data_IF_763069119562
#
_entry.id   IF_763069119562
#
_cell.length_a   1.000
_cell.length_b   1.000
_cell.length_c   1.000
_cell.angle_alpha   90.00
_cell.angle_beta   90.00
_cell.angle_gamma   90.00
#
_symmetry.space_group_name_H-M   'P 1'
#
loop_
_entity.id
_entity.type
_entity.pdbx_description
1 polymer ?
#
# COMPACT_ATOMS: atom_id res chain seq x y z
N UNK A 1 -0.75 -9.32 37.32
CA UNK A 1 -1.83 -9.58 35.98
C UNK A 1 -0.75 -10.24 34.79
N UNK A 2 -1.10 -10.83 34.25
CA UNK A 2 -0.49 -11.31 32.85
C UNK A 2 -1.37 -10.94 31.86
N UNK A 3 -0.49 -10.18 31.73
CA UNK A 3 -1.04 -9.98 30.06
C UNK A 3 -0.80 -10.86 28.91
N UNK A 4 -1.89 -11.42 28.80
CA UNK A 4 -2.04 -12.22 27.39
C UNK A 4 -1.59 -11.69 26.48
N UNK A 5 -0.39 -11.10 26.07
CA UNK A 5 0.18 -10.92 24.11
C UNK A 5 -1.05 -11.88 23.73
N UNK A 6 -2.61 -11.02 23.04
CA UNK A 6 -3.34 -11.94 22.17
C UNK A 6 -2.58 -12.14 20.94
N UNK A 7 -2.02 -12.79 20.51
CA UNK A 7 -1.73 -12.68 19.20
C UNK A 7 -2.36 -12.28 18.64
N UNK A 8 -2.20 -11.17 17.28
CA UNK A 8 -3.18 -11.06 16.41
C UNK A 8 -3.70 -12.21 15.72
N UNK A 9 -5.19 -11.92 15.57
CA UNK A 9 -6.01 -13.02 14.93
C UNK A 9 -5.00 -13.39 13.70
N UNK A 10 -5.22 -14.67 12.78
CA UNK A 10 -4.63 -14.85 11.29
C UNK A 10 -5.59 -14.34 10.80
N UNK A 11 -5.90 -13.35 10.30
CA UNK A 11 -6.71 -12.68 9.04
C UNK A 11 -6.92 -13.93 8.31
N UNK A 12 -8.05 -14.10 7.87
CA UNK A 12 -8.94 -15.29 6.81
C UNK A 12 -7.96 -15.10 5.02
N UNK A 13 -7.74 -15.98 4.25
CA UNK A 13 -7.62 -15.42 2.79
C UNK A 13 -7.94 -14.26 2.44
N UNK A 14 -9.71 -14.42 2.32
CA UNK A 14 -10.80 -13.31 2.09
C UNK A 14 -10.34 -12.03 3.04
N UNK A 15 -9.93 -11.68 3.65
CA UNK A 15 -9.72 -10.68 4.87
C UNK A 15 -8.16 -9.96 3.89
N UNK A 16 -7.45 -11.04 3.91
CA UNK A 16 -6.06 -10.60 3.33
C UNK A 16 -5.91 -9.98 1.73
N UNK A 17 -6.75 -10.42 1.18
CA UNK A 17 -7.27 -9.83 0.19
C UNK A 17 -7.94 -8.78 -0.16
N UNK A 18 -8.61 -8.44 0.65
CA UNK A 18 -9.14 -6.99 1.29
C UNK A 18 -8.01 -5.78 1.61
N UNK A 19 -7.33 -6.72 2.31
CA UNK A 19 -6.36 -5.67 2.85
C UNK A 19 -5.25 -5.09 2.05
N UNK A 20 -4.73 -6.33 1.09
CA UNK A 20 -3.81 -5.38 -0.16
C UNK A 20 -4.54 -5.17 -0.93
N UNK A 21 -5.99 -4.76 -1.43
CA UNK A 21 -6.68 -3.58 -1.76
C UNK A 21 -6.48 -2.63 -1.25
N UNK A 22 -6.66 -2.72 0.51
CA UNK A 22 -6.69 -1.31 0.96
C UNK A 22 -5.24 -0.56 0.61
N UNK A 23 -4.38 -1.38 0.70
CA UNK A 23 -2.80 -1.35 0.82
C UNK A 23 -2.52 -0.40 -0.43
N UNK A 24 -3.05 -1.33 -1.77
CA UNK A 24 -3.09 -0.38 -3.14
C UNK A 24 -3.78 0.44 -3.12
N UNK A 25 -4.76 0.54 -2.69
CA UNK A 25 -5.83 2.14 -2.61
C UNK A 25 -4.94 2.98 -1.86
N UNK A 26 -4.31 2.86 -0.94
CA UNK A 26 -3.33 4.02 0.24
C UNK A 26 -1.77 4.12 -0.90
N UNK A 27 -1.06 3.25 -1.60
CA UNK A 27 -0.31 3.39 -2.40
C UNK A 27 -0.61 4.54 -3.87
N UNK A 28 -1.72 4.20 -4.02
CA UNK A 28 -1.97 5.20 -5.12
C UNK A 28 -2.46 6.32 -4.46
N UNK A 29 -2.85 6.55 -3.68
CA UNK A 29 -3.25 8.40 -3.23
C UNK A 29 -1.59 8.39 -2.68
N UNK A 30 -0.92 7.92 -2.29
CA UNK A 30 0.69 8.59 -2.46
C UNK A 30 1.70 8.80 -3.71
N UNK A 31 1.14 7.70 -4.51
CA UNK A 31 1.80 8.24 -6.12
C UNK A 31 1.34 8.91 -6.38
N UNK A 32 0.44 9.98 -6.25
CA UNK A 32 -0.41 10.82 -6.70
C UNK A 32 -1.58 11.55 -5.54
N UNK A 33 -0.44 12.16 -5.39
CA UNK A 33 -0.61 13.29 -4.28
C UNK A 33 -1.33 14.27 -5.02
N UNK A 34 -2.29 14.87 -4.00
CA UNK A 34 -2.77 16.26 -4.32
C UNK A 34 -2.08 17.52 -4.72
N UNK A 35 -2.08 18.13 -5.92
CA UNK A 35 -1.04 18.96 -6.10
C UNK A 35 -1.49 20.28 -5.49
N UNK A 36 -2.64 20.52 -5.04
CA UNK A 36 -2.86 21.69 -3.92
C UNK A 36 -2.51 21.23 -2.97
N UNK A 37 -2.93 20.00 -2.44
CA UNK A 37 -2.04 20.30 -1.15
C UNK A 37 -0.56 19.70 -0.56
N UNK A 38 0.08 19.25 -1.92
CA UNK A 38 1.54 19.15 -1.86
C UNK A 38 2.07 20.82 -1.90
N UNK A 39 1.47 21.42 -2.49
CA UNK A 39 1.96 22.76 -3.20
C UNK A 39 2.14 23.10 -1.65
N UNK A 40 0.99 23.12 -0.73
CA UNK A 40 0.81 24.01 0.64
C UNK A 40 2.20 23.44 1.86
N UNK A 41 1.96 21.89 1.91
CA UNK A 41 3.06 21.43 2.62
C UNK A 41 4.36 21.98 2.20
N UNK A 42 4.99 21.76 1.13
CA UNK A 42 5.77 22.15 0.30
C UNK A 42 6.52 23.56 0.44
N UNK A 43 5.49 24.52 0.30
CA UNK A 43 5.36 26.54 0.77
C UNK A 43 5.93 26.07 2.58
N UNK A 44 4.92 25.29 3.55
CA UNK A 44 5.09 25.24 4.95
C UNK A 44 6.48 24.73 5.45
N UNK A 45 7.37 23.87 4.77
CA UNK A 45 8.53 22.74 5.05
C UNK A 45 9.37 22.75 4.15
N UNK A 46 10.59 23.42 3.83
CA UNK A 46 11.45 22.94 3.04
C UNK A 46 12.28 21.80 2.68
N UNK A 47 12.27 20.87 3.81
CA UNK A 47 12.28 19.62 4.09
C UNK A 47 11.50 19.10 2.80
N UNK A 48 10.43 19.07 3.29
CA UNK A 48 8.97 18.24 2.30
C UNK A 48 9.52 18.50 1.10
N UNK A 49 9.87 19.83 0.48
CA UNK A 49 9.63 19.97 -0.64
C UNK A 49 10.95 19.32 -1.66
N UNK A 50 12.24 19.34 -0.66
CA UNK A 50 13.66 18.54 -0.85
C UNK A 50 13.33 16.91 -1.37
N UNK A 51 11.95 16.51 -0.05
CA UNK A 51 12.21 14.64 -0.04
C UNK A 51 10.74 14.47 -0.99
N UNK A 52 9.92 15.09 -1.24
CA UNK A 52 8.51 15.10 -2.02
C UNK A 52 8.98 14.33 -3.12
N UNK A 53 9.86 14.21 -4.18
CA UNK A 53 9.92 13.72 -5.57
C UNK A 53 10.56 12.32 -5.11
N UNK A 54 11.38 12.30 -4.12
CA UNK A 54 11.86 10.83 -3.83
C UNK A 54 10.74 9.96 -3.19
N UNK A 55 9.69 10.12 -2.41
CA UNK A 55 8.76 9.77 -1.66
C UNK A 55 7.86 9.58 -2.76
N UNK A 56 7.43 10.41 -3.71
CA UNK A 56 6.11 9.88 -4.47
C UNK A 56 7.08 8.62 -5.49
N UNK A 57 8.82 8.98 -6.04
CA UNK A 57 9.11 7.45 -6.77
C UNK A 57 9.34 6.54 -5.82
N UNK A 58 9.36 6.40 -5.06
CA UNK A 58 8.97 5.31 -4.11
C UNK A 58 7.85 4.84 -3.50
N UNK A 59 6.83 5.26 -3.72
CA UNK A 59 5.59 4.87 -3.77
C UNK A 59 4.53 4.88 -4.81
N UNK A 60 5.64 5.12 -5.71
CA UNK A 60 5.20 4.67 -7.25
C UNK A 60 5.77 3.23 -7.50
N UNK A 61 6.48 3.14 -7.12
CA UNK A 61 7.32 1.88 -7.36
C UNK A 61 6.85 0.69 -6.35
N UNK A 62 6.14 1.00 -5.43
CA UNK A 62 5.54 -0.09 -4.22
C UNK A 62 3.92 0.16 -4.75
N UNK A 63 3.90 0.66 -5.32
CA UNK A 63 2.58 0.54 -5.92
C UNK A 63 2.22 -0.28 -7.26
N UNK A 64 3.40 -0.26 -7.86
CA UNK A 64 3.41 -1.42 -9.14
C UNK A 64 3.63 -2.63 -8.41
N UNK A 65 4.30 -2.80 -7.51
CA UNK A 65 5.05 -4.07 -7.07
C UNK A 65 3.85 -4.48 -6.08
N UNK A 66 2.70 -4.15 -6.01
CA UNK A 66 1.71 -4.44 -4.99
C UNK A 66 0.88 -5.12 -6.33
N UNK A 67 0.77 -4.18 -7.27
CA UNK A 67 -0.67 -4.56 -8.13
C UNK A 67 0.12 -5.67 -9.25
N UNK A 68 1.64 -6.01 -9.27
CA UNK A 68 1.72 -6.78 -9.74
C UNK A 68 1.96 -8.80 -8.77
N UNK A 69 2.07 -8.22 -7.48
CA UNK A 69 2.14 -9.19 -6.59
C UNK A 69 -0.01 -9.53 -6.56
N UNK A 70 -0.75 -8.70 -6.45
CA UNK A 70 -2.09 -8.83 -6.91
C UNK A 70 -2.22 -10.12 -8.01
N UNK A 71 -1.89 -9.58 -8.86
CA UNK A 71 -2.21 -9.98 -10.53
C UNK A 71 -1.76 -11.69 -9.91
N UNK A 72 -0.56 -11.77 -9.75
CA UNK A 72 0.24 -12.97 -9.82
C UNK A 72 -0.22 -13.78 -8.78
N UNK A 73 -1.31 -13.57 -7.33
CA UNK A 73 -1.85 -14.06 -6.85
C UNK A 73 -2.98 -14.07 -7.47
N UNK A 74 -4.16 -13.80 -7.95
CA UNK A 74 -5.14 -13.99 -8.65
C UNK A 74 -5.04 -15.21 -9.72
N UNK A 75 -3.68 -15.31 -10.31
CA UNK A 75 -3.37 -16.37 -11.48
C UNK A 75 -2.67 -17.24 -10.77
N UNK A 76 -2.48 -17.29 -9.27
CA UNK A 76 -2.19 -18.74 -8.87
C UNK A 76 -3.71 -19.52 -8.56
N UNK A 77 -4.56 -18.57 -7.96
CA UNK A 77 -5.88 -19.06 -7.06
C UNK A 77 -6.74 -19.88 -8.29
N UNK A 78 -6.45 -19.07 -9.70
CA UNK A 78 -7.36 -19.72 -10.71
C UNK A 78 -6.53 -21.32 -11.32
N UNK A 79 -4.71 -20.87 -11.36
CA UNK A 79 -4.70 -22.25 -11.24
C UNK A 79 -4.66 -23.84 -10.59
N UNK A 80 -4.61 -22.99 -8.97
CA UNK A 80 -5.16 -24.09 -8.26
C UNK A 80 -6.47 -24.79 -8.26
N UNK A 81 -7.75 -23.90 -8.85
CA UNK A 81 -9.11 -24.35 -8.84
C UNK A 81 -9.04 -24.93 -10.23
N UNK A 82 -8.10 -24.80 -10.95
CA UNK A 82 -8.30 -25.56 -11.92
C UNK A 82 -7.44 -26.91 -12.01
N UNK A 83 -6.96 -27.40 -10.58
CA UNK A 83 -6.69 -28.83 -10.42
C UNK A 83 -7.11 -29.63 -9.64
#
# INVERSE_FOLDING_TARGET
>A
MKFREKKPEKMSDGELLQELDRMIASAEAQAHPNPAASAILESLHPAMKAAMPETVKKAKQNLRALKQAKERLMDLMVEVAKK
#
